data_IF_645404179364
#
_entry.id   IF_645404179364
#
_cell.length_a   1.000
_cell.length_b   1.000
_cell.length_c   1.000
_cell.angle_alpha   90.00
_cell.angle_beta   90.00
_cell.angle_gamma   90.00
#
_symmetry.space_group_name_H-M   'P 1'
#
loop_
_entity.id
_entity.type
_entity.pdbx_description
1 polymer ?
#
# COMPACT_ATOMS: atom_id res chain seq x y z
N UNK A 1 -1.10 -7.08 -20.26
CA UNK A 1 -1.09 -7.78 -19.28
C UNK A 1 -1.98 -9.17 -19.16
N UNK A 2 -1.93 -10.13 -18.71
CA UNK A 2 -3.20 -11.25 -18.19
C UNK A 2 -3.88 -11.28 -16.95
N UNK A 3 -2.65 -10.85 -16.12
CA UNK A 3 -3.34 -10.33 -14.47
C UNK A 3 -2.85 -9.39 -13.88
N UNK A 4 -4.02 -9.14 -13.19
CA UNK A 4 -3.84 -7.52 -12.50
C UNK A 4 -3.52 -8.25 -10.73
N UNK A 5 -2.51 -7.91 -10.19
CA UNK A 5 -2.79 -8.18 -8.82
C UNK A 5 -2.61 -7.28 -7.79
N UNK A 6 -3.00 -7.34 -6.88
CA UNK A 6 -3.33 -6.13 -5.75
C UNK A 6 -2.56 -6.27 -4.34
N UNK A 7 -1.99 -5.82 -3.59
CA UNK A 7 -2.16 -6.58 -1.57
C UNK A 7 -3.36 -5.98 -1.30
N UNK A 8 -4.11 -6.66 -0.16
CA UNK A 8 -4.95 -6.41 0.38
C UNK A 8 -4.62 -5.42 1.48
N UNK A 9 -5.27 -4.06 1.90
CA UNK A 9 -7.01 -3.98 1.13
C UNK A 9 -7.36 -2.90 0.09
N UNK A 10 -5.80 -1.73 0.59
CA UNK A 10 -6.26 -0.66 -0.57
C UNK A 10 -5.89 -0.86 -2.19
N UNK A 11 -5.29 -1.61 -2.12
CA UNK A 11 -4.65 -2.09 -3.85
C UNK A 11 -5.77 -3.14 -4.84
N UNK A 12 -6.91 -3.13 -3.27
CA UNK A 12 -8.21 -4.36 -4.45
C UNK A 12 -9.11 -3.98 -5.42
N UNK A 13 -9.23 -2.76 -4.74
CA UNK A 13 -10.09 -2.11 -6.02
C UNK A 13 -9.67 -1.54 -6.95
N UNK A 14 -8.41 -1.31 -6.50
CA UNK A 14 -7.53 -0.41 -7.78
C UNK A 14 -7.26 -1.73 -8.93
N UNK A 15 -6.85 -3.21 -8.40
CA UNK A 15 -6.60 -4.74 -9.18
C UNK A 15 -7.96 -4.93 -9.94
N UNK A 16 -9.22 -4.94 -9.60
CA UNK A 16 -10.32 -5.32 -10.01
C UNK A 16 -10.95 -4.10 -11.22
N UNK A 17 -10.68 -2.88 -10.69
CA UNK A 17 -10.67 -1.61 -12.12
C UNK A 17 -9.99 -1.56 -12.91
N UNK A 18 -8.44 -1.91 -12.49
CA UNK A 18 -7.77 -1.79 -13.86
C UNK A 18 -8.24 -3.42 -14.51
N UNK A 19 -8.21 -4.16 -14.01
CA UNK A 19 -8.19 -5.55 -15.26
C UNK A 19 -10.00 -5.21 -15.85
N UNK A 20 -10.78 -4.57 -15.12
CA UNK A 20 -12.29 -4.55 -15.54
C UNK A 20 -11.80 -3.85 -16.92
N UNK A 21 -11.34 -2.37 -16.62
CA UNK A 21 -10.99 -1.62 -18.10
C UNK A 21 -10.35 -1.78 -19.25
N UNK A 22 -9.11 -2.57 -18.71
CA UNK A 22 -7.92 -3.62 -19.18
C UNK A 22 -9.05 -4.59 -20.47
N UNK A 23 -9.93 -5.22 -19.92
CA UNK A 23 -10.37 -5.89 -20.51
C UNK A 23 -11.12 -5.36 -21.42
N UNK A 24 -11.88 -4.29 -21.55
CA UNK A 24 -12.83 -3.42 -22.31
C UNK A 24 -12.15 -2.62 -23.66
N UNK A 25 -10.41 -2.21 -22.58
CA UNK A 25 -9.51 -1.74 -23.78
C UNK A 25 -9.54 -2.76 -24.86
N UNK A 26 -8.89 -3.89 -24.24
CA UNK A 26 -8.40 -5.28 -24.94
C UNK A 26 -9.03 -6.04 -25.41
N UNK A 27 -10.45 -5.93 -25.25
CA UNK A 27 -11.80 -6.73 -25.86
C UNK A 27 -10.99 -8.32 -25.38
N UNK A 28 -10.36 -8.43 -24.21
CA UNK A 28 -10.60 -10.04 -23.86
C UNK A 28 -10.08 -10.03 -22.49
N UNK A 29 -10.34 -11.04 -21.60
CA UNK A 29 -10.56 -10.94 -19.90
C UNK A 29 -9.34 -11.10 -19.79
N UNK A 30 -9.23 -9.84 -18.32
CA UNK A 30 -7.65 -9.47 -17.49
C UNK A 30 -8.75 -10.39 -16.04
N UNK A 31 -7.50 -11.02 -15.81
CA UNK A 31 -8.08 -11.68 -14.07
C UNK A 31 -7.71 -10.29 -13.55
N UNK A 32 -8.19 -10.19 -12.40
CA UNK A 32 -8.01 -9.16 -10.90
C UNK A 32 -7.86 -10.89 -9.57
N UNK A 33 -6.49 -10.43 -9.27
CA UNK A 33 -6.34 -10.62 -7.87
C UNK A 33 -6.14 -10.23 -6.98
N UNK A 34 -5.59 -10.67 -5.90
CA UNK A 34 -5.28 -10.26 -4.60
C UNK A 34 -4.22 -10.89 -3.75
N UNK A 35 -3.84 -10.12 -3.32
CA UNK A 35 -2.69 -10.87 -1.62
C UNK A 35 -3.21 -10.51 -0.51
N UNK A 36 -2.98 -11.67 0.11
CA UNK A 36 -3.08 -11.57 1.64
C UNK A 36 -1.60 -11.14 2.31
N UNK A 37 -1.48 -10.67 3.83
CA UNK A 37 -0.98 -10.64 4.65
C UNK A 37 -0.94 -12.23 5.21
N UNK A 38 0.56 -12.72 5.13
CA UNK A 38 0.58 -13.86 6.07
C UNK A 38 0.10 -13.80 7.37
N UNK A 39 0.72 -12.47 7.87
CA UNK A 39 -0.49 -12.06 8.75
C UNK A 39 -1.15 -10.91 9.34
N UNK A 40 -2.10 -10.53 9.22
CA UNK A 40 -3.04 -9.10 9.21
C UNK A 40 -2.07 -7.95 10.25
N UNK A 41 -1.77 -8.80 11.23
CA UNK A 41 -1.20 -7.72 12.43
C UNK A 41 0.29 -7.28 11.92
N UNK A 42 1.17 -8.13 11.14
CA UNK A 42 2.61 -7.93 10.71
C UNK A 42 2.50 -7.96 9.62
N UNK A 43 1.90 -6.38 9.01
CA UNK A 43 2.30 -6.50 7.16
C UNK A 43 3.89 -6.30 6.70
N UNK A 44 4.55 -6.12 7.79
CA UNK A 44 5.99 -6.39 7.55
C UNK A 44 6.68 -8.58 7.02
N UNK A 45 5.24 -8.86 6.83
CA UNK A 45 5.83 -10.44 6.50
C UNK A 45 5.27 -10.66 5.13
N UNK A 46 5.88 -11.40 4.56
CA UNK A 46 5.67 -11.85 3.00
C UNK A 46 3.76 -12.23 2.80
N UNK A 47 3.62 -11.55 1.82
CA UNK A 47 2.29 -11.72 0.77
C UNK A 47 2.56 -13.11 0.48
N UNK A 48 0.96 -14.01 0.30
CA UNK A 48 0.71 -15.23 -0.20
C UNK A 48 0.04 -14.58 -1.02
N UNK A 49 -0.46 -15.52 -2.54
CA UNK A 49 -1.76 -15.43 -3.15
C UNK A 49 -2.41 -16.77 -2.42
N UNK A 50 -4.04 -16.04 -1.77
CA UNK A 50 -4.86 -17.11 -1.18
C UNK A 50 -5.43 -17.47 -2.73
N UNK A 51 -6.71 -18.73 -2.21
CA UNK A 51 -7.61 -18.64 -2.79
C UNK A 51 -7.63 -19.53 -4.66
N UNK A 52 -6.46 -19.96 -4.69
CA UNK A 52 -6.08 -20.66 -6.08
C UNK A 52 -5.62 -19.51 -7.05
N UNK A 53 -5.36 -18.28 -6.69
CA UNK A 53 -4.66 -16.87 -7.32
C UNK A 53 -3.34 -17.30 -7.77
N UNK A 54 -2.36 -18.32 -7.24
CA UNK A 54 -1.27 -18.81 -7.74
C UNK A 54 -1.32 -19.35 -8.42
N UNK A 55 -2.26 -19.80 -8.84
CA UNK A 55 -2.69 -20.95 -10.36
C UNK A 55 -3.14 -20.09 -11.21
N UNK A 56 -3.76 -18.72 -10.90
CA UNK A 56 -4.32 -17.57 -11.93
C UNK A 56 -3.08 -16.84 -12.05
N UNK A 57 -1.86 -16.56 -11.40
CA UNK A 57 -0.69 -16.28 -11.87
C UNK A 57 0.28 -16.96 -13.21
N UNK A 58 0.37 -18.57 -12.82
CA UNK A 58 1.55 -19.22 -12.77
C UNK A 58 1.73 -18.99 -14.45
N UNK A 59 2.66 -18.54 -15.11
CA UNK A 59 3.19 -18.56 -16.17
C UNK A 59 2.61 -17.06 -16.92
N UNK A 60 2.04 -16.69 -16.66
CA UNK A 60 1.19 -15.27 -17.05
C UNK A 60 1.69 -14.08 -16.56
N UNK A 61 1.72 -13.28 -17.56
CA UNK A 61 2.01 -11.81 -17.41
C UNK A 61 1.38 -10.73 -16.52
N UNK A 62 1.78 -10.62 -15.47
CA UNK A 62 1.04 -9.79 -14.36
C UNK A 62 1.41 -8.19 -14.32
N UNK A 63 0.74 -7.93 -14.08
CA UNK A 63 0.83 -6.35 -13.57
C UNK A 63 0.33 -6.45 -12.04
N UNK A 64 1.07 -5.92 -11.01
CA UNK A 64 1.18 -5.09 -10.04
C UNK A 64 0.71 -4.14 -9.66
N UNK A 65 -0.38 -3.73 -8.94
CA UNK A 65 -1.18 -2.24 -8.77
C UNK A 65 -0.64 -2.21 -6.95
N UNK A 66 -0.98 -0.90 -6.91
CA UNK A 66 -1.22 -0.38 -5.13
C UNK A 66 -1.74 1.30 -4.97
N UNK A 67 -2.01 0.93 -3.86
CA UNK A 67 -2.53 2.82 -3.59
C UNK A 67 -1.67 3.47 -3.91
N UNK A 68 -0.63 3.74 -2.79
CA UNK A 68 0.46 4.60 -2.58
C UNK A 68 2.01 4.15 -2.16
N UNK A 69 2.33 4.49 -3.15
CA UNK A 69 4.14 3.92 -2.77
C UNK A 69 4.59 5.17 -2.02
N UNK A 70 5.03 4.57 -0.73
CA UNK A 70 5.39 5.17 0.38
C UNK A 70 6.79 4.29 0.59
N UNK A 71 6.96 3.42 1.39
CA UNK A 71 8.64 3.05 1.35
C UNK A 71 8.67 2.26 0.08
N UNK A 72 7.67 1.80 -0.77
CA UNK A 72 8.02 0.46 -1.70
C UNK A 72 7.65 -0.74 -0.99
N UNK A 73 7.88 -0.80 0.04
CA UNK A 73 7.67 -2.55 0.56
C UNK A 73 6.54 -3.22 0.47
N UNK A 74 5.66 -3.08 0.54
CA UNK A 74 4.38 -3.71 0.38
C UNK A 74 3.98 -4.11 -1.39
N UNK A 75 4.74 -3.16 -2.36
CA UNK A 75 4.59 -3.57 -3.41
C UNK A 75 6.06 -4.52 -3.76
N UNK A 76 6.77 -4.55 -3.12
CA UNK A 76 8.30 -5.76 -3.41
C UNK A 76 7.74 -6.75 -3.04
N UNK A 77 6.94 -6.63 -1.88
CA UNK A 77 6.52 -8.23 -1.05
C UNK A 77 5.55 -8.90 -2.37
N UNK A 78 4.43 -7.89 -2.73
CA UNK A 78 3.49 -8.37 -3.48
C UNK A 78 4.27 -9.20 -5.19
N UNK A 79 5.38 -8.08 -5.43
CA UNK A 79 6.22 -8.82 -6.73
C UNK A 79 6.99 -9.77 -6.75
N UNK A 80 7.19 -10.01 -4.89
CA UNK A 80 8.22 -11.10 -4.65
C UNK A 80 7.22 -12.18 -4.72
N UNK A 81 6.18 -12.37 -4.16
CA UNK A 81 4.93 -13.19 -3.73
C UNK A 81 4.40 -14.23 -5.57
N UNK A 82 4.00 -13.21 -6.27
CA UNK A 82 3.80 -13.16 -7.51
C UNK A 82 4.97 -14.06 -8.24
N UNK A 83 6.10 -13.86 -8.31
CA UNK A 83 7.30 -14.30 -8.86
C UNK A 83 7.65 -15.74 -8.15
N UNK A 84 7.25 -16.10 -7.05
CA UNK A 84 7.34 -17.02 -6.07
C UNK A 84 6.31 -18.29 -6.53
N UNK A 85 5.08 -18.03 -7.31
CA UNK A 85 3.86 -18.28 -7.69
C UNK A 85 4.02 -18.56 -8.89
N UNK A 86 5.32 -18.06 -9.89
CA UNK A 86 5.70 -18.54 -11.73
C UNK A 86 4.69 -16.99 -12.17
N UNK A 87 4.44 -15.98 -11.69
CA UNK A 87 3.96 -14.88 -12.53
C UNK A 87 5.40 -14.22 -13.02
N UNK A 88 4.71 -13.58 -14.04
CA UNK A 88 5.79 -12.68 -15.12
C UNK A 88 5.55 -11.50 -14.27
N UNK A 89 6.09 -10.52 -13.74
CA UNK A 89 5.89 -9.20 -13.24
C UNK A 89 6.81 -8.21 -14.33
N UNK A 90 5.63 -8.40 -14.87
CA UNK A 90 6.30 -7.13 -15.81
C UNK A 90 6.01 -5.26 -15.92
N UNK A 91 5.33 -5.00 -14.40
CA UNK A 91 5.45 -3.50 -14.03
C UNK A 91 4.82 -3.62 -12.90
N UNK A 92 5.27 -2.70 -12.12
CA UNK A 92 4.11 -2.00 -10.66
C UNK A 92 3.90 -0.79 -11.03
N UNK A 93 2.12 -0.42 -10.81
CA UNK A 93 1.53 0.65 -11.12
C UNK A 93 0.53 1.27 -9.69
N UNK A 94 0.43 1.96 -9.67
CA UNK A 94 -0.08 2.79 -8.42
C UNK A 94 -0.45 4.59 -8.44
N UNK A 95 -1.51 4.94 -7.70
CA UNK A 95 -2.11 5.76 -8.08
C UNK A 95 -0.92 7.22 -7.58
N UNK A 96 -0.01 7.27 -6.37
CA UNK A 96 0.77 8.19 -5.94
C UNK A 96 1.93 7.87 -5.79
N UNK A 97 2.89 8.50 -5.92
CA UNK A 97 4.66 8.06 -5.64
C UNK A 97 4.49 9.33 -4.51
N UNK A 98 4.69 8.63 -3.10
CA UNK A 98 5.11 9.90 -2.34
C UNK A 98 6.03 9.23 -1.52
N UNK A 99 6.85 8.55 -1.68
CA UNK A 99 8.59 8.01 -0.88
C UNK A 99 9.54 8.43 -1.77
N UNK A 100 9.27 8.73 -2.94
CA UNK A 100 10.46 9.03 -3.95
C UNK A 100 10.50 7.59 -4.78
N UNK A 101 9.56 6.50 -4.38
CA UNK A 101 10.31 5.19 -4.52
C UNK A 101 10.34 5.03 -6.01
N UNK A 102 11.32 4.24 -6.05
CA UNK A 102 12.16 3.77 -7.35
C UNK A 102 12.13 2.26 -7.59
N UNK A 103 12.08 1.60 -8.93
CA UNK A 103 11.86 0.03 -9.33
C UNK A 103 12.79 -0.29 -8.25
N UNK A 104 14.00 -0.53 -8.31
CA UNK A 104 14.65 -1.04 -7.28
C UNK A 104 14.26 -1.62 -5.35
N UNK A 105 13.36 0.13 -5.35
CA UNK A 105 12.70 -0.69 -3.85
C UNK A 105 11.01 -0.98 -3.75
N UNK A 106 11.38 -1.53 -5.14
CA UNK A 106 9.49 -2.60 -5.45
C UNK A 106 10.14 -3.92 -6.36
N UNK A 107 11.29 -4.27 -5.67
CA UNK A 107 11.61 -5.79 -6.04
C UNK A 107 11.66 -5.49 -7.65
N UNK A 108 12.73 -4.92 -8.10
CA UNK A 108 13.09 -4.16 -9.21
C UNK A 108 12.61 -4.61 -10.71
N UNK A 109 11.25 -4.00 -10.44
CA UNK A 109 10.08 -4.35 -10.82
C UNK A 109 10.61 -3.67 -12.66
N UNK A 110 10.72 -3.97 -13.93
CA UNK A 110 11.02 -4.09 -14.95
C UNK A 110 10.56 -2.33 -15.55
N UNK A 111 9.04 -2.31 -15.24
CA UNK A 111 8.62 -0.92 -14.52
C UNK A 111 7.81 -0.47 -13.85
N UNK A 112 7.85 0.98 -13.00
CA UNK A 112 7.43 1.25 -12.04
C UNK A 112 6.78 2.47 -12.80
N UNK A 113 5.34 2.57 -12.36
CA UNK A 113 4.84 3.94 -13.13
C UNK A 113 3.29 4.70 -11.85
N UNK A 114 3.48 5.57 -11.73
CA UNK A 114 2.59 6.32 -10.71
C UNK A 114 1.69 7.04 -11.72
N UNK A 115 0.55 7.60 -11.05
CA UNK A 115 -0.72 8.52 -11.58
C UNK A 115 -0.43 9.51 -11.30
N UNK A 116 0.38 10.44 -10.02
CA UNK A 116 0.92 10.91 -9.11
C UNK A 116 1.86 11.02 -8.90
N UNK A 117 2.79 12.18 -8.58
CA UNK A 117 4.27 12.33 -8.07
C UNK A 117 4.25 13.21 -6.75
N UNK A 118 4.02 13.34 -5.46
CA UNK A 118 3.97 13.42 -4.40
C UNK A 118 5.60 13.46 -3.84
N UNK A 119 6.84 13.42 -4.19
CA UNK A 119 7.59 13.83 -4.06
C UNK A 119 8.00 14.87 -3.37
N UNK A 120 7.21 15.80 -3.69
CA UNK A 120 7.49 17.54 -3.93
C UNK A 120 6.75 18.14 -2.92
N UNK A 121 6.09 16.99 -2.08
CA UNK A 121 4.87 18.02 -1.18
C UNK A 121 5.57 16.65 0.38
N UNK A 122 6.44 18.40 1.36
CA UNK A 122 6.80 17.74 1.94
C UNK A 122 5.81 17.38 3.57
N UNK A 123 5.29 16.14 3.74
CA UNK A 123 4.43 15.40 5.01
C UNK A 123 5.89 15.13 5.93
N UNK A 124 5.94 16.07 6.84
CA UNK A 124 6.53 15.81 7.87
C UNK A 124 6.03 15.03 8.57
N UNK A 125 6.65 13.63 9.33
CA UNK A 125 5.93 12.72 10.56
C UNK A 125 6.83 13.61 11.56
N UNK A 126 6.61 14.38 12.62
CA UNK A 126 6.87 14.65 14.17
C UNK A 126 6.90 13.77 14.62
N UNK A 127 8.50 13.32 15.36
CA UNK A 127 8.57 12.43 16.58
C UNK A 127 8.29 12.72 17.62
N UNK A 128 7.91 13.81 18.18
CA UNK A 128 7.96 14.31 19.60
C UNK A 128 6.48 15.81 19.32
N UNK A 129 6.72 15.96 20.63
CA UNK A 129 5.96 17.16 20.80
C UNK A 129 6.21 18.25 20.54
N UNK A 130 7.02 19.04 19.45
CA UNK A 130 7.04 19.59 18.65
C UNK A 130 6.37 19.69 17.46
N UNK A 131 5.62 18.94 17.27
CA UNK A 131 4.63 18.79 15.90
C UNK A 131 3.73 20.21 16.58
N UNK A 132 3.44 21.00 14.89
CA UNK A 132 2.83 22.40 15.45
C UNK A 132 1.29 21.79 15.79
N UNK A 133 0.80 20.98 15.71
CA UNK A 133 -0.48 20.46 16.27
C UNK A 133 -0.79 19.95 17.22
N UNK A 134 0.10 19.12 18.03
CA UNK A 134 0.58 18.72 19.23
C UNK A 134 0.15 19.98 20.17
N UNK A 135 1.25 20.81 19.69
CA UNK A 135 1.82 21.92 20.52
C UNK A 135 0.41 23.17 20.50
N UNK A 136 -0.13 23.11 19.48
CA UNK A 136 -1.71 23.90 19.10
C UNK A 136 -2.92 22.69 20.10
N UNK A 137 -2.91 21.57 20.87
CA UNK A 137 -3.44 20.98 21.27
C UNK A 137 -4.63 20.62 20.65
N UNK A 138 -4.32 20.46 18.98
CA UNK A 138 -5.71 20.12 18.10
C UNK A 138 -6.07 18.73 18.52
N UNK A 139 -7.42 18.60 18.07
CA UNK A 139 -8.34 17.55 18.78
C UNK A 139 -7.98 16.16 17.73
N UNK A 140 -7.17 15.18 18.58
CA UNK A 140 -6.88 13.84 18.33
C UNK A 140 -8.17 13.08 17.97
N UNK A 141 -8.32 12.60 16.44
CA UNK A 141 -9.13 11.67 15.72
C UNK A 141 -8.87 10.26 16.71
N UNK A 142 -9.48 9.15 16.94
CA UNK A 142 -9.34 8.62 17.83
C UNK A 142 -10.31 7.27 17.16
N UNK A 143 -11.48 7.28 16.66
CA UNK A 143 -12.22 6.23 15.96
C UNK A 143 -11.49 5.87 14.28
N UNK A 144 -10.50 6.67 13.68
CA UNK A 144 -9.62 6.48 12.63
C UNK A 144 -8.20 6.26 12.71
N UNK A 145 -7.64 5.50 12.24
CA UNK A 145 -6.02 5.46 12.28
C UNK A 145 -5.79 4.96 13.45
N UNK A 146 -4.20 5.64 13.67
CA UNK A 146 -3.80 5.29 14.68
C UNK A 146 -3.86 6.19 16.05
N UNK A 147 -5.01 6.90 15.99
CA UNK A 147 -4.95 7.95 17.20
C UNK A 147 -5.12 7.08 18.42
N UNK A 148 -5.91 6.23 18.77
CA UNK A 148 -6.07 5.20 19.76
C UNK A 148 -4.63 4.90 20.09
N UNK A 149 -3.77 4.24 19.13
CA UNK A 149 -2.55 3.59 19.24
C UNK A 149 -1.28 4.67 19.70
N UNK A 150 -1.85 6.00 19.29
CA UNK A 150 -0.79 7.03 19.65
C UNK A 150 -0.39 7.47 20.98
N UNK A 151 -2.33 7.65 21.79
CA UNK A 151 -2.34 8.05 22.90
C UNK A 151 -1.78 7.01 23.95
N UNK A 152 -1.72 5.69 23.28
CA UNK A 152 -0.70 4.76 24.45
C UNK A 152 0.65 5.30 24.80
N UNK A 153 1.41 5.75 23.71
CA UNK A 153 2.78 6.28 23.84
C UNK A 153 2.85 7.30 24.85
N UNK A 154 4.35 6.98 25.37
CA UNK A 154 4.77 8.13 26.37
C UNK A 154 4.36 9.51 25.85
N UNK A 155 4.77 10.01 24.31
CA UNK A 155 4.25 11.57 23.84
C UNK A 155 2.62 11.67 23.79
N UNK A 156 1.54 10.38 23.59
CA UNK A 156 0.41 10.78 23.95
C UNK A 156 -0.26 11.26 25.15
N UNK A 157 0.67 10.57 25.81
CA UNK A 157 0.30 10.68 27.61
C UNK A 157 0.59 11.67 27.81
N UNK A 158 1.15 12.39 28.02
CA UNK A 158 2.14 13.73 28.02
C UNK A 158 1.38 14.61 27.26
N UNK A 159 1.05 14.64 26.08
CA UNK A 159 0.25 15.76 25.68
C UNK A 159 -1.28 15.52 25.94
N UNK A 160 -1.88 14.55 26.65
CA UNK A 160 -3.01 14.44 27.11
C UNK A 160 -2.67 15.45 28.34
N UNK A 161 -1.81 15.17 28.86
CA UNK A 161 -1.82 16.03 30.60
C UNK A 161 -1.77 17.62 30.33
N UNK A 162 -1.00 18.20 29.06
CA UNK A 162 -0.64 19.37 28.15
C UNK A 162 -2.81 19.80 28.10
N UNK A 163 -3.45 19.00 28.34
CA UNK A 163 -4.84 19.34 28.08
C UNK A 163 -5.29 19.14 26.45
N UNK A 164 -4.61 18.09 25.77
CA UNK A 164 -5.53 17.53 24.67
C UNK A 164 -6.67 16.72 24.34
N UNK A 165 -7.39 16.77 23.67
CA UNK A 165 -8.87 16.41 23.75
C UNK A 165 -9.16 15.58 22.36
N UNK A 166 -9.56 14.37 22.86
CA UNK A 166 -10.14 13.41 21.74
C UNK A 166 -11.25 14.00 20.99
N UNK A 167 -10.93 13.47 19.31
CA UNK A 167 -12.49 13.33 18.53
C UNK A 167 -12.90 11.54 18.45
N UNK A 168 -14.06 11.50 18.78
CA UNK A 168 -14.54 10.18 18.08
C UNK A 168 -15.47 9.77 17.40
#
# INVERSE_FOLDING_TARGET
MEVVAGPAEGAIPIAHFVAFHLSQIETRDIVAVYLEPTDPANKALPFYLGRGFDQDVLGKKVLVTEDIFTSGGSAQRSVEAVRRAGGDVIGVAGIANRGRVTPEQVGQAPRLTALTDMAGIAMIAWRDLTCPLCDKLEPLRTDIGKGKSWLETPLGKAWLLKGGTTLG
#
